data_IF_351251274061
#
_entry.id   IF_351251274061
#
_cell.length_a   1.000
_cell.length_b   1.000
_cell.length_c   1.000
_cell.angle_alpha   90.00
_cell.angle_beta   90.00
_cell.angle_gamma   90.00
#
_symmetry.space_group_name_H-M   'P 1'
#
loop_
_entity.id
_entity.type
_entity.pdbx_description
1 polymer ?
#
# COMPACT_ATOMS: atom_id res chain seq x y z
N UNK A 1 -0.87 8.72 -3.46
CA UNK A 1 -0.44 10.10 -4.51
C UNK A 1 0.19 10.55 -3.61
N UNK A 2 1.37 11.20 -4.78
CA UNK A 2 2.28 12.06 -3.59
C UNK A 2 1.71 13.99 -4.34
N UNK A 3 1.78 13.99 -3.22
CA UNK A 3 1.73 15.98 -3.32
C UNK A 3 2.67 16.49 -2.40
N UNK A 4 3.23 17.99 -2.70
CA UNK A 4 3.90 18.95 -1.70
C UNK A 4 2.75 19.19 -0.79
N UNK A 5 3.30 19.41 0.19
CA UNK A 5 2.29 20.13 1.78
C UNK A 5 3.21 20.82 2.44
N UNK A 6 3.14 21.39 3.41
CA UNK A 6 3.86 22.04 4.49
C UNK A 6 3.78 21.71 6.13
N UNK A 7 5.13 21.67 7.02
CA UNK A 7 5.30 21.40 8.32
C UNK A 7 4.23 22.46 8.72
N UNK A 8 3.99 22.26 10.31
CA UNK A 8 3.46 23.46 11.28
C UNK A 8 4.44 24.69 11.04
N UNK A 9 5.56 24.96 10.81
CA UNK A 9 6.18 25.89 10.50
C UNK A 9 6.06 26.39 9.41
N UNK A 10 5.10 25.87 8.31
CA UNK A 10 5.24 26.70 6.77
C UNK A 10 6.31 25.81 6.09
N UNK A 11 7.38 25.12 6.50
CA UNK A 11 7.92 24.38 5.61
C UNK A 11 7.71 23.49 4.63
N UNK A 12 7.62 23.39 3.13
CA UNK A 12 7.16 22.52 2.25
C UNK A 12 7.90 21.29 2.57
N UNK A 13 7.29 19.83 2.11
CA UNK A 13 8.02 18.43 2.30
C UNK A 13 6.94 17.52 1.03
N UNK A 14 7.39 16.65 0.85
CA UNK A 14 6.32 15.75 0.10
C UNK A 14 6.35 14.62 0.56
N UNK A 15 4.77 14.66 0.69
CA UNK A 15 3.78 13.38 1.57
C UNK A 15 3.51 12.36 0.51
N UNK A 16 3.96 11.16 0.91
CA UNK A 16 3.10 10.21 -0.03
C UNK A 16 2.21 9.07 0.36
N UNK A 17 1.24 9.31 -0.19
CA UNK A 17 -0.17 8.66 1.06
C UNK A 17 -0.68 7.50 0.15
N UNK A 18 -0.45 6.03 1.01
CA UNK A 18 -1.27 5.16 0.30
C UNK A 18 -1.93 4.58 1.07
N UNK A 19 -3.23 4.48 0.64
CA UNK A 19 -4.77 4.66 1.06
C UNK A 19 -5.62 2.70 0.84
N UNK A 20 -6.39 2.26 2.03
CA UNK A 20 -6.64 1.17 1.29
C UNK A 20 -7.66 1.23 0.40
N UNK A 21 -8.31 1.90 -0.54
CA UNK A 21 -8.66 2.32 -1.99
C UNK A 21 -7.38 2.27 -2.63
N UNK A 22 -6.61 1.78 -2.60
CA UNK A 22 -5.32 2.12 -3.54
C UNK A 22 -4.90 0.36 -3.50
N UNK A 23 -5.05 -0.49 -2.55
CA UNK A 23 -5.07 -1.95 -2.30
C UNK A 23 -6.03 -2.41 -3.24
N UNK A 24 -7.44 -1.51 -3.26
CA UNK A 24 -8.82 -2.52 -3.04
C UNK A 24 -9.03 -2.17 -5.11
N UNK A 25 -7.89 -1.13 -5.55
CA UNK A 25 -7.46 -0.50 -7.04
C UNK A 25 -6.62 -1.83 -7.29
N UNK A 26 -5.31 -2.17 -6.49
CA UNK A 26 -4.76 -3.13 -7.31
C UNK A 26 -5.45 -4.04 -7.03
N UNK A 27 -6.10 -5.14 -6.00
CA UNK A 27 -6.79 -6.35 -6.11
C UNK A 27 -8.05 -6.11 -7.36
N UNK A 28 -8.69 -5.11 -7.53
CA UNK A 28 -9.50 -5.22 -8.69
C UNK A 28 -8.31 -5.62 -9.99
N UNK A 29 -7.70 -4.55 -10.29
CA UNK A 29 -6.80 -5.33 -11.16
C UNK A 29 -6.32 -6.71 -11.37
N UNK A 30 -5.60 -6.93 -10.74
CA UNK A 30 -5.41 -8.99 -10.16
C UNK A 30 -6.76 -9.73 -10.41
N UNK A 31 -8.43 -9.59 -10.32
CA UNK A 31 -9.21 -9.97 -10.35
C UNK A 31 -9.43 -10.73 -9.08
N UNK A 32 -9.05 -10.08 -7.80
CA UNK A 32 -9.29 -10.45 -6.95
C UNK A 32 -10.11 -10.25 -5.63
N UNK A 33 -10.77 -10.73 -4.60
CA UNK A 33 -11.45 -10.05 -3.64
C UNK A 33 -10.72 -10.45 -2.76
N UNK A 34 -10.81 -9.24 -1.74
CA UNK A 34 -10.20 -8.91 -0.38
C UNK A 34 -11.43 -8.58 0.62
N UNK A 35 -11.03 -9.10 1.94
CA UNK A 35 -11.66 -8.74 2.58
C UNK A 35 -11.04 -7.46 3.34
N UNK A 36 -11.96 -6.17 4.61
CA UNK A 36 -11.34 -4.88 5.01
C UNK A 36 -10.21 -5.76 5.53
N UNK A 37 -10.45 -6.49 6.43
CA UNK A 37 -9.24 -6.80 7.50
C UNK A 37 -7.77 -7.06 6.66
N UNK A 38 -7.84 -8.12 5.58
CA UNK A 38 -6.76 -8.41 4.36
C UNK A 38 -6.12 -7.37 3.84
N UNK A 39 -7.09 -5.79 3.47
CA UNK A 39 -6.50 -4.66 3.24
C UNK A 39 -5.89 -4.24 4.12
N UNK A 40 -6.17 -3.81 5.18
CA UNK A 40 -5.28 -3.52 6.22
C UNK A 40 -3.93 -4.40 6.67
N UNK A 41 -4.16 -5.48 6.62
CA UNK A 41 -2.64 -6.50 6.43
C UNK A 41 -2.25 -6.06 5.66
N UNK A 42 -2.16 -5.66 4.29
CA UNK A 42 -1.55 -5.72 3.14
C UNK A 42 -1.03 -4.07 3.17
N UNK A 43 -1.72 -3.38 3.73
CA UNK A 43 -1.39 -1.83 4.20
C UNK A 43 0.08 -2.01 4.60
N UNK A 44 -0.03 -2.59 6.28
CA UNK A 44 1.09 -3.02 7.11
C UNK A 44 2.26 -3.52 6.76
N UNK A 45 1.95 -4.88 5.93
CA UNK A 45 2.93 -5.61 5.08
C UNK A 45 3.81 -4.33 4.13
N UNK A 46 2.92 -3.94 3.26
CA UNK A 46 3.75 -2.76 2.74
C UNK A 46 4.84 -1.81 3.05
N UNK A 47 4.05 -1.06 4.45
CA UNK A 47 4.75 0.09 5.27
C UNK A 47 6.28 -1.06 5.74
N UNK A 48 5.89 -1.96 6.37
CA UNK A 48 6.91 -2.91 7.02
C UNK A 48 7.86 -3.23 6.16
N UNK A 49 7.92 -3.41 4.71
CA UNK A 49 8.32 -3.58 3.59
C UNK A 49 9.21 -2.33 2.99
N UNK A 50 9.37 -1.33 3.59
CA UNK A 50 9.73 -0.29 2.80
C UNK A 50 11.10 -0.17 2.53
N UNK A 51 11.65 -0.12 1.25
CA UNK A 51 12.72 0.27 0.72
C UNK A 51 13.37 1.77 0.25
N UNK A 52 14.08 2.34 1.50
CA UNK A 52 14.06 3.59 1.30
C UNK A 52 15.07 4.58 -0.45
N UNK A 53 15.37 2.87 -1.08
CA UNK A 53 16.31 3.36 -2.00
C UNK A 53 15.02 2.93 -3.30
N UNK A 54 13.97 2.12 -2.92
CA UNK A 54 13.08 2.17 -4.47
C UNK A 54 11.98 3.03 -3.64
N UNK A 55 11.56 3.26 -2.33
CA UNK A 55 10.08 3.53 -1.86
C UNK A 55 9.24 2.51 -2.38
N UNK A 56 7.84 2.81 -1.94
CA UNK A 56 6.94 2.31 -2.08
C UNK A 56 6.34 2.04 -3.46
N UNK A 57 6.11 1.34 -3.93
CA UNK A 57 5.16 1.65 -5.88
C UNK A 57 3.99 -0.06 -6.04
N UNK A 58 3.11 -0.12 -6.92
CA UNK A 58 2.36 -0.30 -6.89
C UNK A 58 2.75 -2.14 -6.71
N UNK A 59 3.61 -2.38 -7.07
CA UNK A 59 4.30 -3.68 -7.33
C UNK A 59 4.79 -4.42 -5.87
N UNK A 60 4.75 -3.56 -4.80
CA UNK A 60 4.73 -3.83 -3.15
C UNK A 60 3.32 -4.19 -2.95
N UNK A 61 2.05 -3.39 -3.32
CA UNK A 61 1.13 -4.00 -3.08
C UNK A 61 0.14 -5.71 -3.72
N UNK A 62 0.89 -5.33 -4.69
CA UNK A 62 0.74 -6.97 -6.16
C UNK A 62 1.53 -8.21 -5.20
N UNK A 63 2.46 -7.98 -4.81
CA UNK A 63 3.43 -8.88 -3.84
C UNK A 63 2.72 -9.38 -2.38
N UNK A 64 2.15 -8.18 -1.99
CA UNK A 64 1.57 -8.76 -0.29
C UNK A 64 0.04 -9.12 -0.49
N UNK A 65 -0.56 -8.39 -1.76
CA UNK A 65 -1.94 -9.49 -1.93
C UNK A 65 -1.51 -11.25 -2.42
N UNK A 66 -0.60 -11.32 -3.06
CA UNK A 66 -0.63 -12.53 -3.51
C UNK A 66 0.07 -13.42 -1.89
N UNK A 67 0.86 -13.03 -1.16
CA UNK A 67 1.28 -13.50 0.01
C UNK A 67 -0.21 -13.91 1.00
N UNK A 68 -0.63 -13.12 0.90
CA UNK A 68 -2.24 -12.70 2.02
C UNK A 68 -2.96 -13.86 1.41
N UNK A 69 -2.93 -14.01 0.02
CA UNK A 69 -4.01 -15.08 -0.34
C UNK A 69 -3.40 -16.35 -0.44
N UNK A 70 -2.33 -16.83 -0.67
CA UNK A 70 -1.57 -17.87 -0.69
C UNK A 70 -1.62 -18.58 1.01
N UNK A 71 -1.29 -17.33 1.96
CA UNK A 71 -1.61 -17.89 3.81
C UNK A 71 -3.29 -18.04 4.07
N UNK A 72 -4.17 -17.60 3.52
CA UNK A 72 -5.30 -18.24 3.39
C UNK A 72 -5.50 -19.50 2.71
N UNK A 73 -4.83 -20.14 2.08
CA UNK A 73 -5.13 -21.26 0.92
C UNK A 73 -4.77 -22.62 1.89
N UNK A 74 -3.74 -21.88 2.74
CA UNK A 74 -2.98 -23.47 3.53
C UNK A 74 -4.16 -23.68 4.70
#
# INVERSE_FOLDING_TARGET
MAFVTEDENGKPFISNNWLPEDVYNCAKQMEVTLTEDEVYEILHMVADSFDANLGICWENFYSAITEVKEKNND
#
